data_IF_180165124873
#
_entry.id   IF_180165124873
#
_cell.length_a   1.000
_cell.length_b   1.000
_cell.length_c   1.000
_cell.angle_alpha   90.00
_cell.angle_beta   90.00
_cell.angle_gamma   90.00
#
_symmetry.space_group_name_H-M   'P 1'
#
loop_
_entity.id
_entity.type
_entity.pdbx_description
1 polymer ?
#
# COMPACT_ATOMS: atom_id res chain seq x y z
N UNK A 1 27.02 17.19 11.73
CA UNK A 1 26.50 16.60 12.83
C UNK A 1 26.14 15.41 12.88
N UNK A 2 26.93 14.37 13.83
CA UNK A 2 26.60 12.88 13.39
C UNK A 2 24.79 12.48 13.97
N UNK A 3 24.07 12.00 13.27
CA UNK A 3 22.51 12.11 12.44
C UNK A 3 22.52 10.64 13.72
N UNK A 4 22.31 11.33 15.35
CA UNK A 4 21.77 10.53 15.99
C UNK A 4 20.66 9.52 15.38
N UNK A 5 20.68 8.08 15.46
CA UNK A 5 19.61 7.21 14.89
C UNK A 5 18.78 6.96 15.98
N UNK A 6 17.45 7.02 16.13
CA UNK A 6 16.42 7.26 17.08
C UNK A 6 16.36 5.22 17.20
N UNK A 7 16.33 5.04 18.47
CA UNK A 7 15.85 3.76 18.76
C UNK A 7 14.36 3.43 18.46
N UNK A 8 13.22 4.39 19.03
CA UNK A 8 11.89 3.48 18.83
C UNK A 8 11.48 5.31 17.74
N UNK A 9 10.85 5.32 17.13
CA UNK A 9 10.12 6.48 16.62
C UNK A 9 8.49 6.24 16.87
N UNK A 10 7.81 7.34 17.27
CA UNK A 10 6.82 7.25 18.31
C UNK A 10 5.64 8.11 16.90
N UNK A 11 5.18 7.79 15.97
CA UNK A 11 3.86 8.48 15.24
C UNK A 11 2.80 8.31 15.69
N UNK A 12 2.02 9.68 15.82
CA UNK A 12 0.48 10.42 16.29
C UNK A 12 -0.33 11.13 15.78
N UNK A 13 -1.18 11.20 15.63
CA UNK A 13 -2.13 12.25 14.98
C UNK A 13 -2.86 13.04 15.75
N UNK A 14 -2.53 14.43 15.40
CA UNK A 14 -3.11 15.97 15.82
C UNK A 14 -4.30 15.95 16.51
N UNK A 15 -4.92 15.30 16.10
CA UNK A 15 -6.69 14.56 16.80
C UNK A 15 -6.35 13.45 18.19
N UNK A 16 -5.49 13.19 18.86
CA UNK A 16 -5.68 12.21 19.87
C UNK A 16 -5.07 13.59 20.98
N UNK A 17 -5.74 13.44 22.31
CA UNK A 17 -5.69 14.25 23.26
C UNK A 17 -4.12 13.87 24.07
N UNK A 18 -3.65 15.03 23.89
CA UNK A 18 -2.00 15.50 24.05
C UNK A 18 -1.56 15.12 25.23
N UNK A 19 -2.55 15.05 26.50
CA UNK A 19 -2.18 14.35 27.75
C UNK A 19 -2.03 12.82 27.82
N UNK A 20 -2.99 12.17 26.66
CA UNK A 20 -2.51 10.74 26.65
C UNK A 20 -1.06 10.60 26.53
N UNK A 21 -0.76 11.34 25.06
CA UNK A 21 0.58 11.04 24.11
C UNK A 21 1.69 11.29 25.12
N UNK A 22 1.41 12.73 25.71
CA UNK A 22 2.57 13.02 26.78
C UNK A 22 2.68 12.26 28.23
N UNK A 23 1.52 11.83 28.80
CA UNK A 23 1.67 10.56 29.41
C UNK A 23 2.50 9.46 29.31
N UNK A 24 2.40 8.99 27.98
CA UNK A 24 2.66 7.89 26.99
C UNK A 24 4.32 7.92 27.00
N UNK A 25 4.87 9.22 26.22
CA UNK A 25 6.27 9.85 26.18
C UNK A 25 6.84 9.49 27.30
N UNK A 26 6.71 10.32 28.40
CA UNK A 26 7.12 10.49 29.58
C UNK A 26 7.33 8.90 30.25
N UNK A 27 6.02 8.07 30.23
CA UNK A 27 6.43 6.56 30.57
C UNK A 27 7.77 5.76 29.73
N UNK A 28 7.53 6.07 28.12
CA UNK A 28 9.00 5.40 27.88
C UNK A 28 9.98 5.94 27.91
N UNK A 29 10.20 7.74 28.20
CA UNK A 29 11.53 7.69 28.42
C UNK A 29 12.54 7.82 29.34
N UNK A 30 13.55 7.19 29.02
CA UNK A 30 14.82 6.60 29.45
C UNK A 30 15.67 6.93 28.90
N UNK A 31 17.08 7.14 29.74
CA UNK A 31 18.67 7.51 29.58
C UNK A 31 19.17 6.73 28.68
N UNK A 32 18.40 5.24 28.41
CA UNK A 32 19.41 4.62 27.63
C UNK A 32 18.70 4.47 26.18
N UNK A 33 17.46 5.00 26.11
CA UNK A 33 16.38 5.38 24.96
C UNK A 33 16.43 6.68 24.11
N UNK A 34 17.06 6.68 23.14
CA UNK A 34 16.56 7.31 22.49
C UNK A 34 15.03 7.62 21.34
N UNK A 35 14.06 8.18 22.33
CA UNK A 35 12.93 7.81 21.33
C UNK A 35 12.55 9.01 20.77
N UNK A 36 12.20 9.33 19.74
CA UNK A 36 12.08 10.91 18.83
C UNK A 36 10.07 10.47 18.44
N UNK A 37 9.77 11.57 18.65
CA UNK A 37 8.32 11.44 18.22
C UNK A 37 7.53 12.46 17.13
N UNK A 38 6.88 12.04 16.23
CA UNK A 38 6.42 12.95 15.39
C UNK A 38 4.70 13.29 15.14
N UNK A 39 4.59 14.44 15.39
CA UNK A 39 3.12 14.76 15.52
C UNK A 39 2.56 14.97 13.95
N UNK A 40 1.71 13.66 13.44
CA UNK A 40 0.93 14.51 12.26
C UNK A 40 -0.47 15.15 11.97
N UNK A 41 -0.77 16.08 11.27
CA UNK A 41 -1.67 17.17 11.56
C UNK A 41 -3.12 16.31 11.31
N UNK A 42 -2.96 15.47 10.28
CA UNK A 42 -4.03 14.26 9.68
C UNK A 42 -3.93 12.67 9.07
N UNK A 43 -4.63 11.89 9.27
CA UNK A 43 -4.09 10.82 9.11
C UNK A 43 -3.98 10.97 7.07
N UNK A 44 -2.63 11.16 7.09
CA UNK A 44 -2.25 11.32 5.85
C UNK A 44 -2.42 9.40 5.20
N UNK A 45 -3.32 9.97 3.78
CA UNK A 45 -3.21 8.66 3.09
C UNK A 45 -2.16 7.60 3.18
N UNK A 46 -2.01 6.81 3.81
CA UNK A 46 -0.93 6.02 3.48
C UNK A 46 -1.19 5.12 2.48
N UNK A 47 -0.85 5.34 1.73
CA UNK A 47 -0.85 4.77 0.34
C UNK A 47 0.19 3.36 0.18
N UNK A 48 -0.80 2.70 1.12
CA UNK A 48 0.27 0.91 0.63
C UNK A 48 -0.78 -0.23 -0.19
N UNK A 49 -0.40 -0.99 0.03
CA UNK A 49 -0.54 -2.00 -1.12
C UNK A 49 -2.18 -2.28 -0.41
N UNK A 50 -2.72 -1.87 0.26
CA UNK A 50 -4.46 -1.71 0.60
C UNK A 50 -5.26 -1.15 -0.36
N UNK A 51 -4.74 0.08 -1.02
CA UNK A 51 -5.15 0.75 -1.90
C UNK A 51 -5.26 -0.11 -3.75
N UNK A 52 -4.74 -1.25 -3.62
CA UNK A 52 -4.44 -2.64 -4.75
C UNK A 52 -5.73 -3.42 -4.48
N UNK A 53 -5.97 -3.45 -3.07
CA UNK A 53 -7.24 -4.67 -2.91
C UNK A 53 -8.31 -4.57 -3.74
N UNK A 54 -8.91 -3.65 -3.77
CA UNK A 54 -10.33 -3.64 -4.95
C UNK A 54 -10.06 -3.56 -6.55
N UNK A 55 -8.57 -3.44 -7.21
CA UNK A 55 -8.24 -4.10 -7.71
C UNK A 55 -7.81 -5.05 -7.70
N UNK A 56 -7.35 -5.80 -7.05
CA UNK A 56 -6.92 -7.54 -7.03
C UNK A 56 -8.83 -8.37 -7.10
N UNK A 57 -9.45 -7.45 -6.43
CA UNK A 57 -10.62 -8.33 -6.05
C UNK A 57 -11.50 -8.27 -7.37
N UNK A 58 -11.23 -6.94 -8.48
CA UNK A 58 -11.86 -6.75 -9.50
C UNK A 58 -11.38 -7.92 -10.25
N UNK A 59 -9.86 -7.77 -10.52
CA UNK A 59 -8.79 -8.84 -11.60
C UNK A 59 -9.79 -10.35 -11.27
N UNK A 60 -9.66 -10.47 -9.82
CA UNK A 60 -10.07 -12.08 -9.55
C UNK A 60 -11.22 -12.62 -9.65
N UNK A 61 -12.31 -11.83 -9.44
CA UNK A 61 -13.64 -11.68 -10.06
C UNK A 61 -13.63 -11.79 -11.98
N UNK A 62 -13.14 -11.19 -11.98
CA UNK A 62 -12.93 -10.94 -14.17
C UNK A 62 -12.22 -11.58 -14.61
N UNK A 63 -11.39 -12.13 -13.99
CA UNK A 63 -10.72 -13.57 -14.36
C UNK A 63 -11.05 -14.64 -15.82
N UNK A 64 -12.49 -14.96 -15.05
CA UNK A 64 -13.16 -16.10 -16.13
C UNK A 64 -13.55 -15.25 -17.41
N UNK A 65 -14.05 -13.97 -17.30
CA UNK A 65 -14.59 -13.26 -18.14
C UNK A 65 -13.09 -12.83 -19.32
N UNK A 66 -12.18 -12.33 -18.51
CA UNK A 66 -11.20 -12.28 -19.60
C UNK A 66 -10.61 -13.60 -20.02
N UNK A 67 -10.39 -14.19 -19.76
CA UNK A 67 -9.90 -15.77 -19.66
C UNK A 67 -10.43 -16.36 -21.58
N UNK A 68 -12.18 -16.17 -21.31
CA UNK A 68 -12.96 -16.47 -22.24
C UNK A 68 -12.70 -15.60 -23.74
N UNK A 69 -12.57 -14.46 -22.86
CA UNK A 69 -12.83 -13.66 -24.52
C UNK A 69 -11.30 -13.00 -24.84
N UNK A 70 -10.02 -13.76 -24.63
CA UNK A 70 -8.80 -13.98 -25.00
C UNK A 70 -8.78 -14.75 -25.76
N UNK A 71 -9.27 -16.07 -25.10
CA UNK A 71 -9.45 -17.35 -26.37
C UNK A 71 -10.28 -17.24 -27.15
N UNK A 72 -11.33 -16.47 -27.63
CA UNK A 72 -12.32 -16.39 -28.40
C UNK A 72 -11.51 -15.46 -29.65
N UNK A 73 -11.43 -14.05 -29.31
CA UNK A 73 -10.36 -13.41 -29.51
C UNK A 73 -9.18 -13.75 -30.11
N UNK A 74 -8.41 -14.83 -30.01
CA UNK A 74 -7.31 -15.30 -30.16
C UNK A 74 -7.38 -16.39 -31.08
N UNK A 75 -8.15 -17.13 -31.46
CA UNK A 75 -8.72 -18.01 -32.57
C UNK A 75 -8.87 -17.16 -33.90
N UNK A 76 -9.78 -15.75 -33.61
CA UNK A 76 -10.16 -14.70 -35.06
C UNK A 76 -8.66 -14.35 -35.35
N UNK A 77 -7.82 -14.21 -34.35
CA UNK A 77 -6.24 -13.29 -34.65
C UNK A 77 -5.87 -14.46 -35.78
N UNK A 78 -5.76 -15.59 -35.39
CA UNK A 78 -5.03 -17.07 -35.81
C UNK A 78 -5.82 -17.12 -36.99
N UNK A 79 -7.35 -17.50 -37.13
CA UNK A 79 -7.87 -17.32 -38.59
C UNK A 79 -7.25 -16.47 -39.74
N UNK A 80 -7.31 -15.19 -39.00
CA UNK A 80 -6.76 -13.81 -40.29
C UNK A 80 -5.48 -14.27 -40.47
N UNK A 81 -4.34 -14.22 -39.37
CA UNK A 81 -3.16 -15.23 -39.45
C UNK A 81 -3.24 -16.37 -40.57
N UNK A 82 -3.91 -17.41 -40.42
CA UNK A 82 -3.84 -18.24 -41.28
C UNK A 82 -3.91 -18.20 -42.67
N UNK A 83 -4.77 -17.42 -42.62
CA UNK A 83 -5.19 -17.03 -44.24
C UNK A 83 -4.13 -15.92 -45.18
N UNK A 84 -3.77 -14.90 -44.35
CA UNK A 84 -2.86 -14.10 -44.80
C UNK A 84 -1.18 -14.94 -44.84
N UNK A 85 -0.66 -16.49 -44.61
CA UNK A 85 0.26 -17.28 -44.30
C UNK A 85 0.12 -18.91 -45.36
N UNK A 86 -0.81 -19.08 -45.73
CA UNK A 86 -1.61 -20.14 -46.66
C UNK A 86 -1.85 -19.97 -47.67
N UNK A 87 -2.00 -18.41 -47.99
CA UNK A 87 -1.80 -18.22 -49.46
C UNK A 87 -0.79 -17.82 -50.12
#
# INVERSE_FOLDING_TARGET
MKKMRPHIGVSYVAKLPVDEIELFLADVDSSELCIVSDKQDDFEIQAGVELLLSTAIAVYLLKPYFVGFLNEAGKDHYQVLRRALIT
#
